data_IF_990567443304
#
_entry.id   IF_990567443304
#
_cell.length_a   1.000
_cell.length_b   1.000
_cell.length_c   1.000
_cell.angle_alpha   90.00
_cell.angle_beta   90.00
_cell.angle_gamma   90.00
#
_symmetry.space_group_name_H-M   'P 1'
#
loop_
_entity.id
_entity.type
_entity.pdbx_description
1 polymer ?
#
# COMPACT_ATOMS: atom_id res chain seq x y z
N UNK A 1 -10.97 4.04 -1.50
CA UNK A 1 -10.23 3.37 -2.82
C UNK A 1 -9.16 4.00 -3.36
N UNK A 2 -9.55 5.17 -4.04
CA UNK A 2 -9.09 6.02 -4.86
C UNK A 2 -7.78 6.43 -4.28
N UNK A 3 -8.10 7.52 -2.91
CA UNK A 3 -7.18 7.65 -2.45
C UNK A 3 -5.79 6.66 -1.54
N UNK A 4 -6.34 5.47 -1.36
CA UNK A 4 -5.36 4.45 -1.02
C UNK A 4 -4.52 4.53 -2.07
N UNK A 5 -4.87 3.93 -3.75
CA UNK A 5 -3.85 3.91 -4.64
C UNK A 5 -3.21 5.41 -4.75
N UNK A 6 -3.38 6.56 -5.02
CA UNK A 6 -3.17 7.55 -5.07
C UNK A 6 -2.15 7.47 -3.85
N UNK A 7 -2.46 7.80 -2.37
CA UNK A 7 -1.15 7.60 -1.31
C UNK A 7 -0.02 6.42 -2.18
N UNK A 8 -0.76 5.42 -2.05
CA UNK A 8 0.49 4.29 -2.96
C UNK A 8 1.34 4.42 -4.12
N UNK A 9 0.50 5.38 -4.91
CA UNK A 9 1.44 6.22 -6.17
C UNK A 9 2.74 7.00 -5.62
N UNK A 10 2.01 7.94 -5.00
CA UNK A 10 2.46 9.23 -3.82
C UNK A 10 3.91 8.02 -3.42
N UNK A 11 4.07 7.57 -2.78
CA UNK A 11 4.95 6.49 -2.29
C UNK A 11 6.11 5.67 -3.26
N UNK A 12 5.37 5.36 -4.20
CA UNK A 12 6.15 4.84 -5.50
C UNK A 12 6.88 5.88 -6.13
N UNK A 13 6.34 7.21 -6.63
CA UNK A 13 6.74 8.21 -7.09
C UNK A 13 8.07 8.52 -5.88
N UNK A 14 7.94 8.94 -5.12
CA UNK A 14 8.75 9.64 -3.68
C UNK A 14 10.21 8.32 -3.46
N UNK A 15 9.96 6.98 -3.41
CA UNK A 15 10.98 6.28 -3.16
C UNK A 15 10.98 5.58 -4.26
N UNK A 16 10.83 6.00 -5.67
CA UNK A 16 11.11 5.43 -6.92
C UNK A 16 11.18 3.70 -7.02
N UNK A 17 10.12 2.91 -6.36
CA UNK A 17 10.34 1.45 -5.82
C UNK A 17 9.30 1.52 -6.28
N UNK A 18 8.41 -0.46 -6.28
CA UNK A 18 7.40 -0.87 -6.42
C UNK A 18 6.52 -1.02 -4.91
N UNK A 19 7.53 -1.13 -3.85
CA UNK A 19 7.73 -2.10 -2.57
C UNK A 19 8.44 -0.83 -1.28
N UNK A 20 7.70 -1.20 -0.39
CA UNK A 20 8.69 0.03 1.08
C UNK A 20 10.08 -1.30 1.41
N UNK A 21 9.68 -2.45 0.95
CA UNK A 21 10.56 -3.09 1.37
C UNK A 21 12.17 -3.04 0.57
N UNK A 22 11.91 -2.17 -1.15
CA UNK A 22 13.22 -2.11 -1.42
C UNK A 22 13.90 -0.43 -1.25
N UNK A 23 13.43 -0.29 -0.51
CA UNK A 23 13.84 0.91 -0.18
C UNK A 23 15.08 0.92 0.62
N UNK A 24 16.36 1.26 -0.18
CA UNK A 24 17.64 1.28 0.98
C UNK A 24 17.50 2.72 1.60
N UNK A 25 17.56 2.41 2.83
CA UNK A 25 17.33 3.03 4.08
C UNK A 25 18.27 3.82 4.63
N UNK A 26 18.83 3.30 4.33
CA UNK A 26 21.23 4.07 4.49
C UNK A 26 21.07 4.47 3.63
N UNK A 27 21.08 4.98 2.75
CA UNK A 27 20.80 5.87 1.47
C UNK A 27 20.61 6.95 1.64
N UNK A 28 19.89 7.06 2.76
CA UNK A 28 19.37 8.83 3.52
C UNK A 28 20.47 9.33 4.48
N UNK A 29 20.28 10.36 4.64
CA UNK A 29 21.00 11.29 5.76
C UNK A 29 20.14 10.80 7.13
N UNK A 30 21.09 10.46 8.41
CA UNK A 30 21.06 9.98 9.33
C UNK A 30 19.44 10.96 10.07
N UNK A 31 19.52 11.74 10.07
CA UNK A 31 18.69 12.86 10.51
C UNK A 31 17.16 12.92 10.05
N UNK A 32 17.30 11.53 8.98
CA UNK A 32 15.93 11.43 8.15
C UNK A 32 15.70 10.43 8.22
N UNK A 33 15.90 9.29 8.89
CA UNK A 33 16.03 7.98 8.94
C UNK A 33 14.90 7.42 9.40
N UNK A 34 14.54 8.42 10.42
CA UNK A 34 12.99 8.41 11.28
C UNK A 34 12.08 8.32 10.76
N UNK A 35 12.12 9.48 9.66
CA UNK A 35 10.98 10.08 9.01
C UNK A 35 10.69 9.23 7.75
N UNK A 36 12.03 8.60 7.37
CA UNK A 36 11.91 7.54 5.92
C UNK A 36 11.06 6.39 6.71
N UNK A 37 11.33 5.41 7.88
CA UNK A 37 10.79 4.36 8.58
C UNK A 37 9.42 4.68 9.12
N UNK A 38 8.72 5.70 9.18
CA UNK A 38 7.62 6.19 9.23
C UNK A 38 6.62 6.06 8.13
N UNK A 39 7.40 6.97 7.24
CA UNK A 39 6.57 6.66 5.76
C UNK A 39 6.76 5.08 5.46
N UNK A 40 7.74 4.14 5.34
CA UNK A 40 7.20 2.84 5.07
C UNK A 40 6.75 2.13 5.13
N UNK A 41 6.10 2.89 7.15
CA UNK A 41 5.19 2.04 7.86
C UNK A 41 3.82 2.27 7.22
N UNK A 42 3.60 3.52 6.87
CA UNK A 42 2.39 3.87 6.41
C UNK A 42 1.97 3.58 5.16
N UNK A 43 3.20 3.32 4.40
CA UNK A 43 3.05 2.93 2.87
C UNK A 43 2.46 1.49 3.54
N UNK A 44 3.14 0.78 3.59
CA UNK A 44 3.30 -0.85 4.15
C UNK A 44 1.39 -1.30 4.61
N UNK A 45 1.46 -0.26 5.61
CA UNK A 45 -0.70 -0.37 5.91
C UNK A 45 -1.38 0.42 5.04
N UNK A 46 -1.15 1.26 3.80
CA UNK A 46 -1.68 1.54 2.92
C UNK A 46 -2.12 0.43 1.91
N UNK A 47 -0.91 -0.76 1.33
CA UNK A 47 -0.68 -1.88 0.84
C UNK A 47 -1.70 -2.63 1.31
N UNK A 48 -1.60 -3.11 2.57
CA UNK A 48 -2.55 -3.79 3.19
C UNK A 48 -4.00 -3.95 2.86
N UNK A 49 -4.18 -2.15 3.54
CA UNK A 49 -5.61 -1.72 3.53
C UNK A 49 -6.48 -2.23 2.42
N UNK A 50 -5.36 -1.64 0.83
CA UNK A 50 -5.77 -1.71 -0.35
C UNK A 50 -5.91 -3.68 -0.45
N UNK A 51 -5.34 -4.48 -0.09
CA UNK A 51 -5.73 -5.99 0.35
C UNK A 51 -6.99 -6.36 0.51
N UNK A 52 -6.84 -5.84 1.98
CA UNK A 52 -8.10 -6.21 2.31
C UNK A 52 -10.01 -5.87 1.28
N UNK A 53 -9.69 -4.05 1.39
CA UNK A 53 -10.51 -4.29 0.83
C UNK A 53 -10.91 -4.80 -0.85
N UNK A 54 -9.92 -5.24 -1.34
CA UNK A 54 -10.11 -6.08 -2.52
C UNK A 54 -10.77 -7.23 -2.25
N UNK A 55 -10.38 -8.21 -1.23
CA UNK A 55 -10.94 -9.69 -0.47
C UNK A 55 -11.86 -9.26 -0.16
N UNK A 56 -12.82 -8.28 0.89
CA UNK A 56 -13.79 -7.62 0.50
C UNK A 56 -14.69 -7.79 -0.52
N UNK A 57 -14.09 -7.30 -1.41
CA UNK A 57 -14.88 -6.69 -2.80
C UNK A 57 -15.24 -7.95 -3.88
N UNK A 58 -13.97 -8.99 -3.70
CA UNK A 58 -14.29 -10.17 -4.17
C UNK A 58 -15.32 -11.17 -3.83
N UNK A 59 -15.13 -11.09 -2.21
CA UNK A 59 -16.12 -12.40 -1.64
C UNK A 59 -17.06 -12.04 -1.75
N UNK A 60 -17.88 -10.44 -1.56
CA UNK A 60 -19.49 -9.63 -2.04
C UNK A 60 -19.72 -10.47 -3.96
N UNK A 61 -18.79 -10.46 -4.38
CA UNK A 61 -18.63 -10.44 -5.76
C UNK A 61 -18.87 -12.08 -6.40
N UNK A 62 -18.37 -13.09 -5.65
CA UNK A 62 -18.46 -14.57 -5.77
C UNK A 62 -20.31 -14.84 -5.21
N UNK A 63 -20.60 -13.87 -3.67
CA UNK A 63 -21.90 -14.31 -3.00
C UNK A 63 -23.08 -13.74 -3.99
N UNK A 64 -22.69 -13.07 -4.96
CA UNK A 64 -24.11 -12.68 -5.78
C UNK A 64 -24.14 -13.45 -7.06
N UNK A 65 -22.97 -13.75 -7.65
CA UNK A 65 -22.92 -14.78 -8.77
C UNK A 65 -23.55 -16.17 -8.12
N UNK A 66 -23.21 -16.74 -7.39
CA UNK A 66 -23.86 -17.94 -6.42
C UNK A 66 -25.26 -17.92 -6.11
N UNK A 67 -25.79 -16.72 -6.48
CA UNK A 67 -27.40 -16.41 -6.31
C UNK A 67 -28.27 -16.61 -7.46
N UNK A 68 -27.62 -16.73 -8.50
CA UNK A 68 -28.33 -16.59 -9.70
C UNK A 68 -28.42 -18.01 -10.46
N UNK A 69 -28.55 -19.27 -9.74
CA UNK A 69 -29.03 -20.64 -9.85
C UNK A 69 -30.16 -20.98 -8.84
#
# INVERSE_FOLDING_TARGET
>A
MSELIDRIEAYREEYATDSPAEVDVLAFDAARVDEVYADLGDWATAIEERQLHERVRRKAARSTASSHT
#
